data_IF_608298475951
#
_entry.id   IF_608298475951
#
_cell.length_a   1.000
_cell.length_b   1.000
_cell.length_c   1.000
_cell.angle_alpha   90.00
_cell.angle_beta   90.00
_cell.angle_gamma   90.00
#
_symmetry.space_group_name_H-M   'P 1'
#
loop_
_entity.id
_entity.type
_entity.pdbx_description
1 polymer ?
#
# COMPACT_ATOMS: atom_id res chain seq x y z
N UNK A 1 -11.80 15.12 -15.71
CA UNK A 1 -10.70 14.88 -16.51
C UNK A 1 -9.72 14.45 -16.15
N UNK A 2 -9.53 12.55 -15.97
CA UNK A 2 -8.68 11.98 -15.49
C UNK A 2 -8.02 11.52 -16.80
N UNK A 3 -6.81 11.40 -17.46
CA UNK A 3 -5.88 10.66 -18.28
C UNK A 3 -5.58 9.32 -18.21
N UNK A 4 -6.52 8.59 -19.17
CA UNK A 4 -5.81 7.00 -19.02
C UNK A 4 -4.45 7.15 -20.02
N UNK A 5 -3.55 6.35 -18.90
CA UNK A 5 -2.07 5.42 -19.48
C UNK A 5 -2.50 4.41 -19.52
N UNK A 6 -2.94 3.94 -20.96
CA UNK A 6 -2.84 2.26 -21.64
C UNK A 6 -1.16 2.70 -22.10
N UNK A 7 -0.35 1.21 -21.56
CA UNK A 7 0.91 1.06 -22.32
C UNK A 7 0.85 -0.34 -22.59
N UNK A 8 0.90 -1.18 -24.01
CA UNK A 8 1.00 -1.96 -24.60
C UNK A 8 2.44 -2.85 -24.65
N UNK A 9 2.50 -3.87 -24.32
CA UNK A 9 4.14 -4.03 -24.93
C UNK A 9 3.64 -5.70 -25.46
N UNK A 10 3.27 -6.31 -26.42
CA UNK A 10 3.54 -7.69 -27.49
C UNK A 10 4.45 -8.09 -27.17
N UNK A 11 5.00 -9.00 -27.23
CA UNK A 11 5.53 -9.78 -26.58
C UNK A 11 5.44 -11.07 -27.87
N UNK A 12 5.99 -11.11 -28.76
CA UNK A 12 5.79 -11.71 -29.78
C UNK A 12 6.11 -13.08 -29.50
N UNK A 13 5.84 -13.80 -30.38
CA UNK A 13 5.86 -15.52 -30.40
C UNK A 13 7.05 -15.67 -31.31
N UNK A 14 8.48 -16.00 -30.94
CA UNK A 14 9.19 -16.39 -32.23
C UNK A 14 8.91 -17.97 -32.09
N UNK A 15 8.41 -18.50 -32.50
CA UNK A 15 8.85 -20.21 -33.04
C UNK A 15 9.79 -20.35 -34.18
N UNK A 16 11.09 -21.09 -33.68
CA UNK A 16 12.21 -21.33 -34.05
C UNK A 16 12.84 -22.42 -33.99
N UNK A 17 11.96 -23.73 -34.13
CA UNK A 17 12.63 -24.69 -34.04
C UNK A 17 13.88 -25.68 -35.12
N UNK A 18 15.09 -25.27 -34.46
CA UNK A 18 16.07 -25.59 -35.10
C UNK A 18 16.01 -26.81 -34.95
N UNK A 19 15.37 -27.47 -35.72
CA UNK A 19 15.15 -28.99 -36.15
C UNK A 19 16.33 -30.38 -36.34
N UNK A 20 17.42 -29.98 -35.61
CA UNK A 20 18.52 -31.14 -35.13
C UNK A 20 18.85 -31.09 -33.92
N UNK A 21 18.32 -31.00 -33.17
CA UNK A 21 18.60 -31.18 -31.27
C UNK A 21 17.21 -31.53 -30.62
N UNK A 22 16.27 -31.66 -31.16
CA UNK A 22 14.92 -31.98 -30.64
C UNK A 22 14.89 -33.25 -29.90
N UNK A 23 15.85 -34.04 -29.45
CA UNK A 23 16.27 -35.55 -29.01
C UNK A 23 16.26 -35.44 -28.09
N UNK A 24 17.50 -34.84 -27.93
CA UNK A 24 18.63 -34.58 -26.33
C UNK A 24 17.49 -33.29 -25.92
N UNK A 25 16.77 -32.13 -26.57
CA UNK A 25 15.95 -31.63 -25.74
C UNK A 25 14.65 -32.09 -25.51
N UNK A 26 14.65 -33.19 -25.75
CA UNK A 26 13.21 -33.96 -25.38
C UNK A 26 13.73 -34.62 -24.60
N UNK A 27 14.63 -35.27 -24.44
CA UNK A 27 15.32 -36.08 -23.25
C UNK A 27 15.29 -35.44 -22.18
N UNK A 28 16.06 -34.11 -22.22
CA UNK A 28 16.05 -33.23 -21.21
C UNK A 28 14.73 -32.59 -20.36
N UNK A 29 13.83 -32.48 -20.92
CA UNK A 29 12.38 -32.05 -20.51
C UNK A 29 11.53 -32.94 -20.15
N UNK A 30 12.29 -34.44 -20.52
CA UNK A 30 11.18 -35.78 -19.53
C UNK A 30 12.05 -35.64 -18.20
N UNK A 31 13.75 -35.50 -18.14
CA UNK A 31 14.61 -35.75 -16.99
C UNK A 31 13.98 -34.59 -16.12
N UNK A 32 13.83 -33.24 -16.51
CA UNK A 32 13.65 -32.19 -15.75
C UNK A 32 11.80 -32.33 -14.89
N UNK A 33 11.12 -33.23 -16.38
CA UNK A 33 10.15 -32.92 -15.72
C UNK A 33 9.08 -34.49 -14.88
N UNK A 34 10.55 -34.78 -14.76
CA UNK A 34 10.07 -36.43 -13.52
C UNK A 34 10.50 -35.97 -12.06
N UNK A 35 11.37 -34.95 -11.69
CA UNK A 35 11.69 -34.15 -10.51
C UNK A 35 10.18 -33.55 -10.21
N UNK A 36 8.63 -33.57 -10.66
CA UNK A 36 7.65 -33.27 -10.09
C UNK A 36 6.77 -34.65 -9.17
N UNK A 37 7.41 -35.43 -9.08
CA UNK A 37 7.00 -36.41 -8.31
C UNK A 37 7.56 -36.24 -6.52
N UNK A 38 6.37 -36.04 -6.29
CA UNK A 38 6.50 -36.07 -4.50
C UNK A 38 6.30 -34.65 -3.51
N UNK A 39 5.70 -33.68 -3.75
CA UNK A 39 5.22 -33.52 -2.81
C UNK A 39 3.70 -33.57 -2.20
N UNK A 40 3.78 -35.23 -1.85
CA UNK A 40 2.14 -35.37 -1.15
C UNK A 40 2.54 -34.05 0.21
N UNK A 41 1.16 -33.03 0.05
CA UNK A 41 0.86 -32.46 0.69
C UNK A 41 0.55 -32.76 2.16
N UNK A 42 1.59 -33.32 3.04
CA UNK A 42 1.51 -33.62 4.37
C UNK A 42 0.43 -32.89 5.38
N UNK A 43 -0.68 -32.45 4.74
CA UNK A 43 -1.77 -32.14 5.11
C UNK A 43 -1.97 -33.24 6.95
N UNK A 44 -1.81 -32.91 7.94
CA UNK A 44 -1.82 -33.09 9.09
C UNK A 44 -0.43 -33.60 9.94
N UNK A 45 0.69 -32.46 9.95
CA UNK A 45 0.97 -32.21 11.33
C UNK A 45 -0.44 -31.76 12.50
N UNK A 46 -0.84 -32.90 13.05
CA UNK A 46 -1.92 -32.76 14.09
C UNK A 46 -1.12 -32.32 14.84
N UNK A 47 -1.69 -30.55 14.89
CA UNK A 47 -0.97 -29.78 15.60
C UNK A 47 -1.69 -30.36 17.37
N UNK A 48 -1.21 -30.33 18.06
CA UNK A 48 -0.92 -31.01 19.68
C UNK A 48 -2.56 -30.28 19.77
N UNK A 49 -3.36 -30.33 20.44
CA UNK A 49 -4.53 -29.78 20.95
C UNK A 49 -4.16 -28.70 21.73
N UNK A 50 -3.88 -27.42 21.29
CA UNK A 50 -3.34 -26.50 22.10
C UNK A 50 -4.73 -25.89 22.80
N UNK A 51 -5.10 -26.58 23.93
CA UNK A 51 -6.71 -26.06 24.44
C UNK A 51 -6.34 -25.35 25.29
N UNK A 52 -5.74 -24.16 24.45
CA UNK A 52 -5.56 -23.15 25.20
C UNK A 52 -7.31 -21.84 24.30
N UNK A 53 -8.06 -21.30 25.26
CA UNK A 53 -9.22 -20.62 24.63
C UNK A 53 -8.13 -19.30 23.91
N UNK A 54 -8.80 -19.39 22.36
CA UNK A 54 -7.98 -18.10 21.51
C UNK A 54 -8.94 -16.83 22.57
N UNK A 55 -8.52 -16.01 22.61
CA UNK A 55 -9.62 -14.93 22.55
C UNK A 55 -9.45 -13.98 21.78
N UNK A 56 -10.62 -13.33 20.66
CA UNK A 56 -10.41 -12.40 20.22
C UNK A 56 -11.58 -11.09 20.07
N UNK A 57 -10.92 -10.15 20.44
CA UNK A 57 -11.55 -8.55 21.12
C UNK A 57 -11.07 -7.49 19.92
N UNK A 58 -12.27 -7.56 19.29
CA UNK A 58 -11.91 -6.12 18.97
C UNK A 58 -11.89 -4.92 19.58
N UNK A 59 -11.27 -3.72 18.83
CA UNK A 59 -11.58 -2.48 19.77
C UNK A 59 -11.11 -1.13 19.02
N UNK A 60 -12.07 -0.09 19.27
CA UNK A 60 -11.92 0.92 18.72
C UNK A 60 -10.83 1.53 18.77
N UNK A 61 -10.06 2.27 17.89
CA UNK A 61 -8.80 3.16 17.92
C UNK A 61 -8.90 4.45 18.36
N UNK A 62 -8.52 4.92 19.40
CA UNK A 62 -8.52 6.12 20.00
C UNK A 62 -7.48 7.43 19.42
N UNK A 63 -7.35 8.34 19.11
CA UNK A 63 -6.44 9.35 19.63
C UNK A 63 -5.54 9.42 20.39
N UNK A 64 -4.66 9.66 20.50
CA UNK A 64 -3.72 9.83 22.09
C UNK A 64 -3.81 11.11 22.82
N UNK A 65 -4.38 11.66 21.92
CA UNK A 65 -4.81 13.13 22.27
C UNK A 65 -5.93 13.85 22.29
N UNK A 66 -6.79 14.58 22.97
CA UNK A 66 -8.28 15.52 22.63
C UNK A 66 -7.79 15.73 21.64
N UNK A 67 -9.19 16.45 20.63
CA UNK A 67 -9.22 17.01 19.45
C UNK A 67 -8.99 18.50 20.31
N UNK A 68 -8.05 19.05 19.07
CA UNK A 68 -7.91 20.59 19.25
C UNK A 68 -8.26 21.90 18.58
N UNK A 69 -9.51 22.70 19.09
CA UNK A 69 -9.91 23.42 17.90
C UNK A 69 -8.84 24.86 18.13
N UNK A 70 -8.26 25.18 17.17
CA UNK A 70 -7.74 26.07 16.70
C UNK A 70 -8.46 27.19 16.67
N UNK A 71 -8.43 28.12 17.18
CA UNK A 71 -8.80 29.41 17.02
C UNK A 71 -8.05 30.88 17.32
N UNK A 72 -8.44 31.60 15.79
CA UNK A 72 -7.47 33.07 15.86
C UNK A 72 -8.02 33.77 16.86
N UNK A 73 -6.62 34.50 17.38
CA UNK A 73 -6.24 35.82 18.25
C UNK A 73 -7.43 36.86 18.01
N UNK A 74 -7.24 37.40 16.99
CA UNK A 74 -7.57 38.48 15.75
C UNK A 74 -9.13 38.26 15.10
N UNK A 75 -9.80 38.77 14.64
CA UNK A 75 -11.08 38.62 14.48
C UNK A 75 -10.44 39.26 12.51
N UNK A 76 -10.65 38.48 11.22
CA UNK A 76 -10.32 39.24 10.58
C UNK A 76 -10.84 38.11 8.96
N UNK A 77 -10.54 38.90 7.62
CA UNK A 77 -10.41 37.65 6.44
C UNK A 77 -9.22 36.91 6.42
N UNK A 78 -9.55 35.44 6.11
CA UNK A 78 -8.48 34.40 5.56
C UNK A 78 -7.96 35.08 4.34
N UNK A 79 -6.49 34.92 4.52
CA UNK A 79 -5.55 35.47 3.35
C UNK A 79 -5.10 33.85 2.60
N UNK A 80 -4.94 33.26 3.14
CA UNK A 80 -4.40 32.01 2.71
C UNK A 80 -4.36 30.59 3.83
N UNK A 81 -4.60 29.50 3.08
CA UNK A 81 -4.87 28.00 3.85
C UNK A 81 -3.76 27.58 3.08
N UNK A 82 -3.17 26.92 4.20
CA UNK A 82 -1.36 25.85 3.85
C UNK A 82 -1.82 24.45 3.74
N UNK A 83 -3.16 24.06 4.31
CA UNK A 83 -2.71 22.58 4.79
C UNK A 83 -4.68 22.06 3.98
N UNK A 84 -4.85 20.89 3.67
CA UNK A 84 -5.72 20.32 3.20
C UNK A 84 -6.52 19.39 4.55
N UNK A 85 -7.49 18.56 4.17
CA UNK A 85 -8.25 17.46 5.65
C UNK A 85 -7.62 16.43 5.26
N UNK A 86 -7.26 16.04 6.40
CA UNK A 86 -6.85 14.64 6.67
C UNK A 86 -4.60 14.63 6.76
N UNK A 87 -4.88 15.73 5.93
CA UNK A 87 -2.95 16.54 6.52
C UNK A 87 -2.77 16.22 7.95
N UNK A 88 -1.29 15.81 8.34
CA UNK A 88 -0.46 15.63 9.42
C UNK A 88 0.28 17.20 9.21
N UNK A 89 0.12 17.58 10.65
CA UNK A 89 0.62 18.67 11.03
C UNK A 89 1.66 18.76 12.59
N UNK A 90 2.50 19.30 12.22
CA UNK A 90 3.41 19.56 13.41
C UNK A 90 3.10 20.94 14.58
N UNK A 91 3.72 20.70 15.78
CA UNK A 91 3.43 21.73 16.22
C UNK A 91 4.38 22.92 16.08
N UNK A 92 3.91 24.25 15.61
CA UNK A 92 4.48 25.53 15.08
C UNK A 92 4.65 25.53 13.99
N UNK A 93 4.13 24.96 12.96
CA UNK A 93 3.67 24.64 11.39
C UNK A 93 2.67 26.12 11.32
N UNK A 94 2.76 26.68 10.35
CA UNK A 94 1.84 27.69 10.12
C UNK A 94 0.93 26.92 9.07
N UNK A 95 -0.23 26.99 9.22
CA UNK A 95 -1.43 26.12 8.67
C UNK A 95 -2.38 27.36 7.63
N UNK A 96 -2.68 28.62 8.15
CA UNK A 96 -3.15 29.54 7.63
C UNK A 96 -2.51 31.22 7.61
N UNK A 97 -3.44 31.86 7.24
CA UNK A 97 -2.57 33.28 7.52
C UNK A 97 -3.97 33.73 7.48
N UNK A 98 -4.13 35.20 8.32
CA UNK A 98 -5.29 36.32 8.65
C UNK A 98 -4.69 37.40 8.11
N UNK A 99 -5.74 38.38 7.00
CA UNK A 99 -5.18 39.80 6.92
C UNK A 99 -5.27 40.89 7.91
N UNK A 100 -3.82 41.14 8.52
CA UNK A 100 -3.78 41.69 9.39
C UNK A 100 -3.89 43.37 9.11
N UNK A 101 -4.54 44.24 8.09
CA UNK A 101 -4.48 45.26 7.80
C UNK A 101 -5.15 46.32 9.18
N UNK A 102 -5.80 45.62 10.18
CA UNK A 102 -5.42 46.64 11.45
C UNK A 102 -4.92 46.28 12.41
N UNK A 103 -4.09 45.20 13.03
CA UNK A 103 -2.94 45.34 13.60
C UNK A 103 -1.76 46.33 13.11
N UNK A 104 -1.74 46.74 11.97
CA UNK A 104 -0.50 47.28 11.50
C UNK A 104 -0.81 48.61 11.31
N UNK A 105 -1.48 49.07 11.52
CA UNK A 105 -1.96 50.69 12.05
C UNK A 105 -2.39 51.22 13.19
N UNK A 106 -2.21 50.56 14.33
CA UNK A 106 -1.88 51.15 15.71
C UNK A 106 -0.52 51.11 15.96
#
# INVERSE_FOLDING_TARGET
MIRPMHFPHRVRLALATRLRGTAAAFVLVLVLGACSSGHADRQGDAALPTTGSRIAAGGLVEPVNEERVIIPQISGRLDRVYIEEGDSVTAGQLIAEIENAELRAA
#
